data_IF_470476765839
#
_entry.id   IF_470476765839
#
_cell.length_a   1.000
_cell.length_b   1.000
_cell.length_c   1.000
_cell.angle_alpha   90.00
_cell.angle_beta   90.00
_cell.angle_gamma   90.00
#
_symmetry.space_group_name_H-M   'P 1'
#
loop_
_entity.id
_entity.type
_entity.pdbx_description
1 polymer ?
#
# COMPACT_ATOMS: atom_id res chain seq x y z
N UNK A 1 -15.73 35.38 -8.26
CA UNK A 1 -15.40 34.97 -6.86
C UNK A 1 -15.94 33.75 -6.58
N UNK A 2 -16.76 32.81 -7.38
CA UNK A 2 -17.66 31.47 -6.96
C UNK A 2 -16.26 30.46 -7.08
N UNK A 3 -15.37 30.72 -7.85
CA UNK A 3 -14.59 29.34 -8.04
C UNK A 3 -13.70 29.14 -6.63
N UNK A 4 -13.07 30.21 -5.87
CA UNK A 4 -12.34 30.37 -4.44
C UNK A 4 -12.95 29.49 -3.49
N UNK A 5 -14.63 30.00 -3.36
CA UNK A 5 -15.47 29.17 -2.22
C UNK A 5 -15.28 27.79 -2.13
N UNK A 6 -15.21 27.25 -3.54
CA UNK A 6 -15.15 25.50 -3.58
C UNK A 6 -14.11 25.24 -2.93
N UNK A 7 -12.87 25.87 -3.89
CA UNK A 7 -11.77 24.77 -3.10
C UNK A 7 -11.60 25.13 -1.52
N UNK A 8 -11.85 26.31 -1.02
CA UNK A 8 -11.72 26.64 0.00
C UNK A 8 -12.95 25.13 1.21
N UNK A 9 -14.06 25.10 0.64
CA UNK A 9 -15.01 24.37 0.65
C UNK A 9 -14.40 22.91 0.95
N UNK A 10 -13.75 22.35 -0.10
CA UNK A 10 -12.75 21.17 -0.31
C UNK A 10 -11.89 21.31 0.51
N UNK A 11 -11.04 22.26 0.91
CA UNK A 11 -10.09 21.93 1.94
C UNK A 11 -10.29 21.81 3.18
N UNK A 12 -11.45 22.27 3.73
CA UNK A 12 -12.35 22.34 4.74
C UNK A 12 -12.74 20.50 4.98
N UNK A 13 -12.92 20.14 3.90
CA UNK A 13 -13.63 19.02 4.14
C UNK A 13 -12.09 17.46 4.52
N UNK A 14 -11.63 17.96 3.42
CA UNK A 14 -10.09 17.19 3.29
C UNK A 14 -9.50 17.49 4.81
N UNK A 15 -9.69 18.67 5.98
CA UNK A 15 -8.74 19.15 7.20
C UNK A 15 -9.77 18.05 8.08
N UNK A 16 -10.80 18.19 8.05
CA UNK A 16 -12.04 17.75 8.76
C UNK A 16 -12.11 16.10 8.78
N UNK A 17 -11.98 15.48 7.45
CA UNK A 17 -11.49 14.02 7.48
C UNK A 17 -10.18 13.82 8.05
N UNK A 18 -9.10 14.42 7.88
CA UNK A 18 -8.20 14.12 8.60
C UNK A 18 -8.02 14.57 10.15
N UNK A 19 -8.81 15.51 10.54
CA UNK A 19 -9.09 15.85 12.25
C UNK A 19 -10.30 14.37 12.55
N UNK A 20 -11.05 14.10 11.77
CA UNK A 20 -11.69 12.87 12.10
C UNK A 20 -11.35 11.56 12.37
N UNK A 21 -9.78 11.20 11.13
CA UNK A 21 -9.21 10.01 11.06
C UNK A 21 -8.29 10.55 12.36
N UNK A 22 -8.08 11.30 12.87
CA UNK A 22 -6.89 11.52 13.95
C UNK A 22 -7.58 11.66 15.81
N UNK A 23 -9.67 12.08 15.45
CA UNK A 23 -10.10 11.73 16.57
C UNK A 23 -10.90 10.60 17.40
N UNK A 24 -10.32 9.49 15.77
CA UNK A 24 -10.84 7.88 16.55
C UNK A 24 -9.16 7.31 17.21
N UNK A 25 -8.41 8.57 16.83
CA UNK A 25 -7.01 7.98 17.82
C UNK A 25 -7.15 7.87 19.06
N UNK A 26 -7.88 9.15 19.53
CA UNK A 26 -8.08 9.74 21.30
C UNK A 26 -8.58 9.32 22.34
N UNK A 27 -9.70 8.65 21.46
CA UNK A 27 -10.65 7.99 22.52
C UNK A 27 -10.53 6.33 22.97
N UNK A 28 -9.96 6.56 23.97
CA UNK A 28 -10.26 5.66 25.54
C UNK A 28 -10.92 4.57 25.72
N UNK A 29 -10.46 3.37 24.56
CA UNK A 29 -10.41 2.09 24.30
C UNK A 29 -9.28 1.95 23.87
N UNK A 30 -9.07 0.87 24.42
CA UNK A 30 -7.47 0.39 24.16
C UNK A 30 -7.51 -0.37 22.59
N UNK A 31 -6.72 0.53 21.52
CA UNK A 31 -6.99 0.41 20.28
C UNK A 31 -5.56 0.04 19.76
N UNK A 32 -5.69 -1.50 20.11
CA UNK A 32 -5.09 -2.43 19.66
C UNK A 32 -5.83 -3.22 18.27
N UNK A 33 -5.12 -3.58 17.50
CA UNK A 33 -5.02 -3.78 16.01
C UNK A 33 -5.09 -5.46 15.50
N UNK A 34 -5.61 -6.30 15.05
CA UNK A 34 -5.33 -7.62 15.22
C UNK A 34 -3.87 -7.90 14.19
N UNK A 35 -4.18 -7.00 12.89
CA UNK A 35 -2.75 -7.11 12.30
C UNK A 35 -2.29 -5.51 12.23
N UNK A 36 -0.93 -5.36 11.88
CA UNK A 36 -0.53 -4.11 11.38
C UNK A 36 0.33 -4.58 9.79
N UNK A 37 0.51 -3.84 8.95
CA UNK A 37 0.91 -4.05 7.52
C UNK A 37 2.04 -2.72 7.44
N UNK A 38 2.92 -2.57 7.37
CA UNK A 38 3.84 -1.30 7.26
C UNK A 38 4.02 -1.88 5.53
N UNK A 39 3.99 -0.26 5.24
CA UNK A 39 4.31 -0.19 3.83
C UNK A 39 2.90 -0.31 2.94
N UNK A 40 2.59 1.14 2.12
CA UNK A 40 1.39 0.69 1.17
C UNK A 40 1.86 0.07 -0.06
N UNK A 41 3.15 -0.42 -0.93
CA UNK A 41 3.00 -1.51 -1.79
C UNK A 41 2.26 -2.24 -2.15
N UNK A 42 2.58 -2.86 -3.44
CA UNK A 42 2.12 -3.72 -3.93
C UNK A 42 1.97 -5.02 -2.90
N UNK A 43 2.80 -5.24 -2.40
CA UNK A 43 2.24 -6.83 -1.48
C UNK A 43 1.48 -6.25 0.18
N UNK A 44 1.66 -4.62 0.73
CA UNK A 44 0.83 -4.45 1.54
C UNK A 44 -0.38 -4.28 0.99
N UNK A 45 -0.45 -3.99 -0.02
CA UNK A 45 -2.27 -3.65 -0.76
C UNK A 45 -2.79 -5.08 -0.84
N UNK A 46 -2.12 -5.94 -1.22
CA UNK A 46 -2.98 -7.43 -0.73
C UNK A 46 -2.97 -7.68 0.58
N UNK A 47 -1.80 -8.00 1.09
CA UNK A 47 -1.81 -8.06 2.44
C UNK A 47 -2.65 -7.56 3.35
N UNK A 48 -3.37 -6.42 3.33
CA UNK A 48 -4.10 -5.47 3.81
C UNK A 48 -5.81 -6.03 3.14
N UNK A 49 -6.05 -6.53 1.85
CA UNK A 49 -7.04 -6.73 1.60
C UNK A 49 -7.55 -7.98 1.98
N UNK A 50 -6.32 -9.04 1.98
CA UNK A 50 -7.09 -10.41 2.50
C UNK A 50 -6.70 -10.48 4.14
N UNK A 51 -5.63 -9.62 4.69
CA UNK A 51 -6.47 -9.67 6.45
C UNK A 51 -7.62 -9.06 6.60
N UNK A 52 -8.01 -8.45 5.97
CA UNK A 52 -9.01 -7.33 6.63
C UNK A 52 -10.05 -8.15 6.31
N UNK A 53 -10.44 -9.03 4.88
CA UNK A 53 -11.19 -9.79 4.78
C UNK A 53 -11.60 -11.28 5.81
N UNK A 54 -10.34 -11.63 5.99
CA UNK A 54 -10.57 -12.39 6.89
C UNK A 54 -11.17 -12.22 8.54
N UNK A 55 -11.54 -11.13 8.18
CA UNK A 55 -12.58 -10.34 9.69
C UNK A 55 -11.63 -9.76 10.64
N UNK A 56 -10.12 -10.13 10.26
CA UNK A 56 -9.51 -8.88 11.25
C UNK A 56 -9.09 -7.84 11.13
N UNK A 57 -9.13 -6.65 12.46
CA UNK A 57 -8.91 -5.18 12.51
C UNK A 57 -7.54 -4.92 11.88
N UNK A 58 -7.73 -4.54 10.80
CA UNK A 58 -6.24 -4.06 9.91
C UNK A 58 -6.14 -2.64 9.85
N UNK A 59 -4.64 -2.29 10.06
CA UNK A 59 -3.92 -0.72 9.66
C UNK A 59 -3.04 -1.71 9.36
N UNK A 60 -3.08 -0.83 8.08
CA UNK A 60 -2.26 0.03 7.23
C UNK A 60 -1.34 1.55 7.52
N UNK A 61 -0.17 1.70 8.26
CA UNK A 61 0.96 2.44 8.30
C UNK A 61 1.55 2.81 6.95
N UNK A 62 2.22 3.72 6.17
CA UNK A 62 2.57 4.21 5.24
C UNK A 62 2.66 5.40 5.27
N UNK A 63 4.59 5.86 4.73
CA UNK A 63 4.90 7.02 4.86
C UNK A 63 4.14 8.51 4.08
N UNK A 64 3.25 8.16 2.98
CA UNK A 64 2.31 8.77 2.15
C UNK A 64 1.26 8.24 1.53
N UNK A 65 0.30 8.61 2.22
CA UNK A 65 -1.07 7.83 1.50
C UNK A 65 -1.02 8.02 -0.02
N UNK A 66 -1.07 9.04 -0.75
CA UNK A 66 -0.80 9.03 -2.01
C UNK A 66 0.14 8.27 -2.97
N UNK A 67 1.04 7.76 -2.14
CA UNK A 67 1.85 6.80 -3.40
C UNK A 67 1.28 5.26 -3.04
N UNK A 68 0.15 5.08 -2.24
CA UNK A 68 -0.14 3.80 -1.71
C UNK A 68 -0.71 3.12 -3.74
N UNK A 69 -0.01 1.92 -3.59
CA UNK A 69 -0.41 1.10 -5.28
C UNK A 69 0.77 1.77 -6.06
N UNK A 70 1.37 2.74 -5.99
CA UNK A 70 2.39 3.42 -7.06
C UNK A 70 3.21 2.65 -7.63
N UNK A 71 3.12 2.52 -9.25
CA UNK A 71 4.17 1.54 -9.71
C UNK A 71 5.22 2.38 -9.86
N UNK A 72 6.32 2.10 -9.55
CA UNK A 72 7.57 3.00 -9.84
C UNK A 72 8.51 2.26 -10.72
N UNK A 73 8.32 0.93 -11.30
CA UNK A 73 9.56 0.30 -12.45
C UNK A 73 8.34 0.51 -13.70
N UNK A 74 8.12 -0.51 -14.46
CA UNK A 74 7.65 -0.43 -15.63
C UNK A 74 6.07 -0.47 -14.91
N UNK A 75 5.34 0.03 -16.39
CA UNK A 75 3.66 0.05 -15.93
C UNK A 75 2.91 -0.68 -17.01
N UNK A 76 3.45 -2.16 -16.14
CA UNK A 76 2.99 -3.49 -16.82
C UNK A 76 2.50 -4.01 -15.87
N UNK A 77 1.45 -4.68 -16.03
CA UNK A 77 0.81 -5.85 -15.18
C UNK A 77 1.46 -7.49 -16.16
N UNK A 78 1.86 -8.54 -15.30
CA UNK A 78 1.91 -10.02 -16.38
C UNK A 78 3.06 -10.18 -16.84
N UNK A 79 2.85 -10.81 -17.81
CA UNK A 79 4.14 -11.29 -18.89
C UNK A 79 3.93 -13.42 -18.48
N UNK A 80 4.92 -13.91 -18.52
CA UNK A 80 5.06 -15.65 -19.04
C UNK A 80 4.93 -16.12 -17.46
N UNK A 81 5.58 -15.83 -16.14
CA UNK A 81 5.33 -16.49 -15.46
C UNK A 81 4.53 -15.31 -14.76
N UNK A 82 4.84 -13.80 -14.68
CA UNK A 82 3.57 -12.65 -13.67
C UNK A 82 2.61 -12.92 -14.19
N UNK A 83 1.68 -13.29 -15.18
CA UNK A 83 0.80 -13.51 -15.69
C UNK A 83 -0.32 -14.87 -14.64
N UNK A 84 0.33 -15.90 -14.71
CA UNK A 84 -0.05 -16.69 -14.09
C UNK A 84 -0.29 -16.45 -12.18
N UNK A 85 0.91 -15.71 -11.96
CA UNK A 85 0.95 -15.50 -10.55
C UNK A 85 -0.18 -13.91 -10.08
N UNK A 86 -0.81 -13.64 -11.13
CA UNK A 86 -2.03 -12.36 -11.08
C UNK A 86 -2.60 -13.35 -11.38
N UNK A 87 -3.09 -13.80 -12.11
CA UNK A 87 -4.21 -14.99 -12.45
C UNK A 87 -4.33 -15.83 -10.57
N UNK A 88 -3.59 -16.45 -10.22
CA UNK A 88 -3.32 -16.99 -8.53
C UNK A 88 -3.96 -16.08 -7.93
N UNK A 89 -3.65 -14.64 -7.49
CA UNK A 89 -3.67 -13.54 -6.87
C UNK A 89 -5.13 -13.49 -7.21
N UNK A 90 -5.68 -13.14 -8.12
CA UNK A 90 -7.27 -12.99 -8.63
C UNK A 90 -8.18 -14.27 -7.85
N UNK A 91 -7.86 -15.40 -7.99
CA UNK A 91 -8.24 -16.14 -7.72
C UNK A 91 -8.52 -16.08 -6.24
N UNK A 92 -7.51 -16.32 -5.64
CA UNK A 92 -7.98 -15.52 -4.08
C UNK A 92 -8.46 -14.17 -3.65
N UNK A 93 -8.83 -14.12 -4.51
CA UNK A 93 -9.24 -12.53 -4.44
C UNK A 93 -8.29 -11.14 -4.48
N UNK A 94 -7.65 -11.85 -4.55
CA UNK A 94 -6.25 -10.37 -4.06
C UNK A 94 -7.03 -8.79 -5.41
N UNK A 95 -6.56 -8.27 -5.04
CA UNK A 95 -6.86 -6.16 -5.20
C UNK A 95 -6.30 -6.16 -6.77
N UNK A 96 -5.21 -6.32 -7.00
CA UNK A 96 -4.05 -6.35 -8.24
C UNK A 96 -4.96 -7.06 -9.68
N UNK A 97 -5.28 -7.81 -9.96
CA UNK A 97 -6.02 -7.86 -10.67
C UNK A 97 -7.49 -7.16 -11.60
N UNK A 98 -8.06 -7.33 -10.57
CA UNK A 98 -9.03 -6.01 -10.56
C UNK A 98 -8.89 -4.81 -11.20
N UNK A 99 -7.86 -4.20 -10.54
CA UNK A 99 -7.16 -3.19 -10.13
C UNK A 99 -6.58 -3.16 -11.72
N UNK A 100 -5.95 -4.15 -12.16
CA UNK A 100 -5.10 -4.27 -13.87
C UNK A 100 -6.10 -4.05 -14.89
N UNK A 101 -7.57 -4.90 -14.66
CA UNK A 101 -8.58 -4.46 -15.81
C UNK A 101 -9.09 -3.21 -15.86
N UNK A 102 -9.65 -2.62 -14.72
CA UNK A 102 -9.60 -1.31 -14.58
C UNK A 102 -9.13 0.02 -14.95
N UNK A 103 -7.32 0.08 -14.99
CA UNK A 103 -6.83 1.00 -15.33
C UNK A 103 -5.77 0.22 -16.51
N UNK A 104 -6.29 -0.46 -17.23
CA UNK A 104 -5.46 -1.34 -18.22
C UNK A 104 -5.59 -0.51 -19.99
N UNK A 105 -4.36 -0.14 -20.27
CA UNK A 105 -4.64 0.21 -21.82
C UNK A 105 -4.47 -0.50 -22.92
N UNK A 106 -4.02 -1.48 -22.77
CA UNK A 106 -3.39 -2.72 -23.86
C UNK A 106 -3.15 -3.99 -23.26
N UNK A 107 -4.18 -4.79 -23.53
CA UNK A 107 -3.83 -6.38 -23.06
C UNK A 107 -2.98 -7.25 -24.43
N UNK A 108 -2.06 -8.64 -23.83
CA UNK A 108 -1.68 -9.34 -25.12
C UNK A 108 -1.38 -10.68 -24.05
N UNK A 109 -2.12 -11.62 -25.04
CA UNK A 109 -1.29 -12.86 -24.38
C UNK A 109 0.00 -13.60 -24.84
N UNK A 110 1.12 -13.36 -23.94
CA UNK A 110 2.49 -13.73 -24.72
C UNK A 110 2.15 -15.18 -25.03
N UNK A 111 3.24 -16.04 -26.02
CA UNK A 111 3.05 -17.20 -26.37
C UNK A 111 2.07 -17.97 -26.81
N UNK A 112 1.00 -17.34 -27.09
CA UNK A 112 -0.28 -17.63 -27.50
C UNK A 112 -0.04 -19.37 -28.67
N UNK A 113 0.76 -18.59 -29.76
CA UNK A 113 1.21 -20.16 -30.38
C UNK A 113 1.69 -21.11 -30.00
N UNK A 114 2.34 -21.06 -28.49
CA UNK A 114 2.98 -22.27 -28.08
C UNK A 114 2.51 -23.21 -27.16
N UNK A 115 0.68 -22.96 -27.28
CA UNK A 115 -0.13 -24.35 -26.31
C UNK A 115 -0.34 -23.28 -24.97
N UNK A 116 -1.17 -23.68 -24.32
CA UNK A 116 -1.92 -22.92 -23.28
C UNK A 116 -1.09 -22.84 -22.06
N UNK A 117 -0.32 -23.98 -22.14
CA UNK A 117 0.53 -24.36 -20.67
C UNK A 117 1.12 -22.63 -20.46
N UNK A 118 1.74 -22.37 -21.29
CA UNK A 118 3.13 -21.29 -21.51
C UNK A 118 2.57 -20.30 -21.82
N UNK A 119 1.22 -19.61 -21.90
CA UNK A 119 0.95 -18.40 -22.30
C UNK A 119 1.12 -17.81 -20.97
N UNK A 120 1.33 -16.55 -21.42
CA UNK A 120 1.74 -15.37 -20.43
C UNK A 120 0.55 -14.01 -20.68
N UNK A 121 -0.08 -13.58 -19.95
CA UNK A 121 -1.02 -12.55 -20.17
C UNK A 121 -0.52 -11.65 -19.23
N UNK A 122 -0.70 -10.58 -20.17
CA UNK A 122 -0.09 -9.16 -19.81
C UNK A 122 -0.52 -7.94 -20.65
N UNK A 123 -0.54 -7.04 -19.79
CA UNK A 123 -1.46 -5.64 -19.91
C UNK A 123 -0.53 -4.12 -19.49
N UNK A 124 -0.41 -3.42 -20.06
CA UNK A 124 -0.15 -2.06 -19.77
C UNK A 124 -0.78 -1.47 -19.31
N UNK A 125 -0.47 -0.83 -18.62
CA UNK A 125 -1.62 -0.01 -17.15
C UNK A 125 -0.96 1.49 -17.03
N UNK A 126 -2.01 2.31 -17.43
CA UNK A 126 -2.08 3.48 -16.58
C UNK A 126 -1.93 4.11 -15.11
N UNK A 127 -0.75 4.26 -14.83
CA UNK A 127 -0.35 4.49 -13.52
C UNK A 127 -1.37 5.18 -12.48
N UNK A 128 -1.77 6.36 -13.15
CA UNK A 128 -2.50 7.03 -12.43
C UNK A 128 -4.08 6.29 -12.04
N UNK A 129 -4.59 5.99 -12.89
CA UNK A 129 -5.67 5.21 -13.17
C UNK A 129 -5.58 3.48 -11.92
N UNK A 130 -4.34 3.13 -11.95
CA UNK A 130 -4.31 2.09 -11.39
C UNK A 130 -3.72 2.09 -10.05
N UNK A 131 -3.75 3.42 -9.59
CA UNK A 131 -2.99 3.95 -8.08
C UNK A 131 -4.06 4.47 -7.75
N UNK A 132 -4.87 5.06 -8.47
CA UNK A 132 -6.22 5.73 -8.25
C UNK A 132 -7.62 4.40 -7.21
N UNK A 133 -7.55 3.33 -7.96
CA UNK A 133 -8.21 2.16 -8.09
C UNK A 133 -7.75 1.40 -7.15
N UNK A 134 -6.35 1.06 -6.70
CA UNK A 134 -6.02 0.39 -5.48
C UNK A 134 -6.20 1.50 -4.05
N UNK A 135 -6.48 2.95 -3.91
CA UNK A 135 -6.34 3.45 -3.32
C UNK A 135 -8.35 3.31 -3.01
N UNK A 136 -8.73 3.41 -3.72
CA UNK A 136 -10.06 3.05 -3.65
C UNK A 136 -10.48 1.78 -3.12
N UNK A 137 -10.54 0.47 -3.89
CA UNK A 137 -10.51 -0.59 -3.02
C UNK A 137 -9.84 -0.89 -1.55
N UNK A 138 -8.90 -0.40 -1.35
CA UNK A 138 -8.26 -0.16 0.10
C UNK A 138 -9.37 0.84 0.68
N UNK A 139 -10.14 1.93 0.36
CA UNK A 139 -10.83 2.57 1.00
C UNK A 139 -12.19 2.34 1.92
N UNK A 140 -12.49 1.35 0.15
CA UNK A 140 -13.99 0.99 0.74
C UNK A 140 -13.51 -0.85 1.45
N UNK A 141 -12.31 -1.29 1.98
CA UNK A 141 -12.14 -2.47 2.52
C UNK A 141 -12.60 -2.35 4.26
N UNK A 142 -13.95 -2.91 4.16
CA UNK A 142 -14.17 -2.88 5.75
C UNK A 142 -13.44 -3.67 7.09
N UNK A 143 -12.83 -2.88 8.23
CA UNK A 143 -12.08 -3.29 9.26
C UNK A 143 -10.65 -2.53 8.71
N UNK A 144 -10.37 -2.07 7.84
CA UNK A 144 -9.07 -1.41 7.50
C UNK A 144 -8.80 -0.46 7.40
N UNK A 145 -7.89 0.73 8.39
CA UNK A 145 -7.65 1.72 8.89
C UNK A 145 -6.44 2.41 8.06
N UNK A 146 -6.28 3.27 7.65
CA UNK A 146 -4.60 3.57 6.96
C UNK A 146 -4.51 5.18 7.46
N UNK A 147 -3.28 5.18 7.92
CA UNK A 147 -2.38 6.76 8.57
C UNK A 147 -1.35 6.55 7.74
N UNK A 148 -0.72 7.36 7.63
CA UNK A 148 -0.04 8.12 7.05
C UNK A 148 1.07 8.45 8.72
N UNK A 149 2.03 7.79 7.92
CA UNK A 149 3.05 7.65 9.06
C UNK A 149 4.24 7.05 9.14
N UNK A 150 5.16 7.23 9.32
CA UNK A 150 6.84 6.92 9.51
C UNK A 150 6.73 5.69 10.62
N UNK A 151 6.87 4.25 10.45
CA UNK A 151 7.23 3.19 11.98
C UNK A 151 8.65 3.42 11.96
N UNK A 152 9.49 3.46 13.03
CA UNK A 152 10.70 3.72 13.66
C UNK A 152 11.36 1.76 14.26
N UNK A 153 10.13 1.25 15.08
CA UNK A 153 10.70 0.28 15.61
C UNK A 153 9.63 -0.42 16.07
N UNK A 154 9.78 -1.96 16.14
CA UNK A 154 8.71 -2.53 16.39
C UNK A 154 9.27 -3.39 18.29
N UNK A 155 8.21 -3.20 18.58
CA UNK A 155 7.72 -3.19 20.16
C UNK A 155 7.68 -5.12 20.34
N UNK A 156 8.65 -5.04 21.22
CA UNK A 156 8.37 -6.98 21.47
C UNK A 156 8.47 -6.64 22.93
N UNK A 157 7.48 -8.29 23.38
CA UNK A 157 6.96 -8.33 24.70
C UNK A 157 7.24 -9.46 25.07
N UNK A 158 8.56 -10.27 25.44
CA UNK A 158 9.29 -12.09 25.81
C UNK A 158 9.12 -12.57 24.26
N UNK A 159 9.82 -11.94 23.20
CA UNK A 159 10.13 -12.36 22.40
C UNK A 159 8.81 -12.65 21.46
N UNK A 160 8.24 -11.92 21.53
CA UNK A 160 6.73 -11.83 20.39
C UNK A 160 6.72 -10.42 20.51
N UNK A 161 5.82 -10.37 19.13
CA UNK A 161 5.14 -8.69 18.92
C UNK A 161 4.52 -8.29 19.47
N UNK A 162 4.44 -7.52 20.19
CA UNK A 162 3.81 -6.36 20.84
C UNK A 162 3.07 -5.26 20.31
N UNK A 163 3.77 -4.87 19.35
CA UNK A 163 3.56 -3.51 18.61
C UNK A 163 4.38 -3.05 17.97
N UNK A 164 4.29 -1.46 17.61
CA UNK A 164 5.05 -0.82 16.83
C UNK A 164 5.04 0.18 17.40
N UNK A 165 6.72 1.53 16.93
CA UNK A 165 6.72 2.36 17.72
C UNK A 165 6.74 3.78 16.59
N UNK A 166 5.90 4.49 16.08
CA UNK A 166 6.11 5.35 15.05
C UNK A 166 6.86 6.02 15.30
N UNK A 167 7.16 7.45 14.22
CA UNK A 167 8.57 8.49 14.51
C UNK A 167 8.21 9.60 15.55
N UNK A 168 6.86 9.64 16.00
CA UNK A 168 6.00 10.57 16.93
C UNK A 168 6.47 9.78 18.74
N UNK A 169 6.97 8.77 18.68
CA UNK A 169 6.93 7.82 19.88
C UNK A 169 5.79 7.13 20.20
N UNK A 170 4.71 7.38 19.49
CA UNK A 170 3.24 6.54 19.56
C UNK A 170 3.65 5.22 19.70
N UNK A 171 3.08 4.55 20.23
CA UNK A 171 2.80 2.86 20.02
C UNK A 171 1.73 2.40 20.07
N UNK A 172 1.51 1.40 18.52
CA UNK A 172 0.42 1.10 18.21
C UNK A 172 0.47 -0.43 18.64
N UNK A 173 -0.28 -0.65 19.18
CA UNK A 173 -0.34 -2.22 20.05
C UNK A 173 -1.14 -3.56 18.81
N UNK A 174 -0.20 -4.23 19.13
CA UNK A 174 -0.52 -5.46 17.74
C UNK A 174 -0.21 -6.98 18.08
N UNK A 175 -0.82 -8.17 17.56
CA UNK A 175 -0.60 -9.49 17.70
C UNK A 175 0.07 -9.98 16.64
N UNK A 176 0.27 -9.28 15.24
CA UNK A 176 0.74 -9.64 14.03
C UNK A 176 1.68 -8.37 13.18
N UNK A 177 2.50 -8.59 12.89
CA UNK A 177 2.93 -7.58 11.71
C UNK A 177 3.41 -7.72 10.32
N UNK A 178 3.14 -7.56 9.47
CA UNK A 178 3.29 -7.77 7.51
C UNK A 178 4.16 -6.27 7.44
N UNK A 179 5.87 -6.69 7.42
CA UNK A 179 6.48 -6.27 6.82
C UNK A 179 6.43 -6.01 5.36
N UNK A 180 6.32 -4.79 5.03
CA UNK A 180 6.70 -4.35 3.34
C UNK A 180 6.91 -3.40 2.61
N UNK A 181 8.10 -2.74 3.30
CA UNK A 181 8.70 -2.02 3.23
C UNK A 181 9.36 -1.83 1.72
N UNK A 182 9.46 -2.06 0.72
CA UNK A 182 10.20 -2.57 -0.48
C UNK A 182 11.51 -2.02 -0.65
N UNK A 183 11.42 -0.72 -1.03
CA UNK A 183 12.86 -0.30 -1.42
C UNK A 183 13.45 1.07 -0.57
N UNK A 184 12.60 0.72 0.63
CA UNK A 184 12.69 2.30 1.47
C UNK A 184 13.34 2.05 2.71
N UNK A 185 13.77 0.55 3.47
CA UNK A 185 14.18 0.27 4.23
C UNK A 185 16.03 0.49 4.39
N UNK A 186 16.62 1.57 4.69
CA UNK A 186 17.69 1.43 4.53
C UNK A 186 18.15 1.71 2.87
N UNK A 187 17.05 2.02 2.29
CA UNK A 187 17.51 2.49 0.66
C UNK A 187 18.39 3.65 -0.26
N UNK A 188 19.19 3.35 -1.24
CA UNK A 188 19.97 4.65 -1.44
C UNK A 188 20.27 4.16 -2.94
N UNK A 189 19.88 5.32 -3.32
CA UNK A 189 19.46 5.83 -5.03
C UNK A 189 21.04 5.67 -5.11
N UNK A 190 21.55 4.82 -6.55
CA UNK A 190 23.08 5.12 -6.86
C UNK A 190 22.72 5.51 -8.43
N UNK A 191 23.43 6.75 -8.93
CA UNK A 191 23.72 7.00 -10.35
C UNK A 191 25.05 7.50 -10.46
N UNK A 192 25.27 6.51 -11.26
CA UNK A 192 26.91 6.51 -11.74
C UNK A 192 27.76 6.36 -10.55
N UNK A 193 28.45 7.14 -9.84
CA UNK A 193 29.34 7.15 -9.03
C UNK A 193 28.46 8.22 -7.90
N UNK A 194 27.34 8.60 -8.09
CA UNK A 194 27.11 9.32 -6.61
C UNK A 194 25.87 8.26 -6.02
N UNK A 195 25.87 8.56 -4.82
CA UNK A 195 25.49 7.77 -3.75
C UNK A 195 24.47 8.35 -2.96
N UNK A 196 23.33 8.64 -3.24
CA UNK A 196 22.35 9.14 -1.62
C UNK A 196 21.23 8.33 -1.04
N UNK A 197 21.21 8.03 -0.10
CA UNK A 197 20.01 7.68 0.63
C UNK A 197 18.47 8.20 0.44
N UNK A 198 17.79 7.19 0.07
CA UNK A 198 16.33 7.53 -0.46
C UNK A 198 15.84 6.05 -0.83
N UNK A 199 14.27 5.73 -0.39
CA UNK A 199 13.78 4.45 -0.90
C UNK A 199 13.05 4.88 -2.57
N UNK A 200 13.06 5.74 -2.90
CA UNK A 200 12.76 6.00 -4.19
C UNK A 200 13.21 7.62 -4.64
N UNK A 201 12.97 8.33 -6.03
CA UNK A 201 13.27 9.25 -6.39
C UNK A 201 11.97 10.49 -5.95
N UNK A 202 12.90 10.98 -4.69
CA UNK A 202 12.09 12.62 -4.25
C UNK A 202 11.42 11.47 -3.04
N UNK A 203 11.35 10.71 -2.74
CA UNK A 203 11.01 9.70 -1.15
C UNK A 203 12.44 9.36 0.02
N UNK A 204 12.53 10.03 1.27
CA UNK A 204 13.14 9.70 2.14
C UNK A 204 13.37 8.17 2.39
N UNK A 205 14.42 7.64 2.40
CA UNK A 205 14.64 6.60 3.41
C UNK A 205 13.27 5.65 4.56
N UNK A 206 13.46 5.06 4.68
CA UNK A 206 13.06 4.36 6.34
C UNK A 206 14.41 3.98 7.14
N UNK A 207 14.88 4.60 8.17
CA UNK A 207 15.92 4.10 8.97
C UNK A 207 15.92 3.10 10.04
N UNK A 208 14.78 3.35 10.81
CA UNK A 208 14.86 2.67 12.02
C UNK A 208 14.38 1.16 11.86
N UNK A 209 13.55 0.92 11.40
CA UNK A 209 12.59 -0.28 11.47
C UNK A 209 13.81 -1.46 11.39
#
# INVERSE_FOLDING_TARGET
MLKYSKLLASRRLLALNQLQTVRHLTHGDSTSYDVVVVGGGHAGTEACAAVARMGARTLLVTQKRATIGEMSCNPSFGGIGKGHLIREIDALDGVCGRACDRSGVQYKVLNKRRGPAVWGPRAQIDRGLYRAEIQRELGETEGLDIVEASVEDIVLEGGRIDGISLKNGEVIRTKSLVITTGTFLRGQINIGLETRPAGRIGDEPAIGL
#
